data_IF_990209685100
#
_entry.id   IF_990209685100
#
_cell.length_a   1.000
_cell.length_b   1.000
_cell.length_c   1.000
_cell.angle_alpha   90.00
_cell.angle_beta   90.00
_cell.angle_gamma   90.00
#
_symmetry.space_group_name_H-M   'P 1'
#
loop_
_entity.id
_entity.type
_entity.pdbx_description
1 polymer ?
#
# COMPACT_ATOMS: atom_id res chain seq x y z
N UNK A 1 20.98 3.38 6.31
CA UNK A 1 21.62 3.84 4.99
C UNK A 1 22.35 5.19 4.67
N UNK A 2 23.31 5.01 4.01
CA UNK A 2 24.14 6.45 3.95
C UNK A 2 23.22 7.51 3.03
N UNK A 3 22.34 7.03 2.49
CA UNK A 3 21.40 8.03 1.58
C UNK A 3 20.82 9.03 2.77
N UNK A 4 20.62 9.16 4.26
CA UNK A 4 19.86 9.65 4.99
C UNK A 4 20.79 10.88 5.39
N UNK A 5 22.57 10.79 5.21
CA UNK A 5 22.92 11.37 5.33
C UNK A 5 23.34 12.81 4.02
N UNK A 6 23.10 12.13 2.99
CA UNK A 6 23.53 13.12 2.08
C UNK A 6 22.68 13.69 1.95
N UNK A 7 23.15 15.39 1.39
CA UNK A 7 21.94 16.17 1.23
C UNK A 7 21.02 16.38 0.03
N UNK A 8 20.08 16.40 -0.10
CA UNK A 8 19.24 15.69 -1.10
C UNK A 8 17.32 16.04 -1.36
N UNK A 9 17.18 15.42 -1.70
CA UNK A 9 15.26 15.19 -2.25
C UNK A 9 15.21 13.96 -0.83
N UNK A 10 16.07 12.82 -0.65
CA UNK A 10 16.11 11.94 -0.16
C UNK A 10 15.41 12.07 1.19
N UNK A 11 15.66 12.89 1.68
CA UNK A 11 15.60 13.43 3.53
C UNK A 11 13.92 13.57 2.95
N UNK A 12 13.26 14.22 1.60
CA UNK A 12 12.34 14.59 2.00
C UNK A 12 11.10 13.49 1.30
N UNK A 13 11.81 12.51 0.58
CA UNK A 13 10.86 11.07 0.50
C UNK A 13 10.98 10.37 1.46
N UNK A 14 11.95 10.11 2.41
CA UNK A 14 11.79 9.21 3.60
C UNK A 14 10.75 10.28 4.46
N UNK A 15 11.03 11.60 4.65
CA UNK A 15 9.54 11.94 5.27
C UNK A 15 8.41 11.76 5.04
N UNK A 16 8.14 11.25 3.56
CA UNK A 16 6.69 10.91 3.07
C UNK A 16 6.56 9.46 3.27
N UNK A 17 7.58 8.97 3.52
CA UNK A 17 7.90 7.43 3.46
C UNK A 17 7.17 7.18 4.85
N UNK A 18 7.71 7.64 5.64
CA UNK A 18 7.00 7.73 7.24
C UNK A 18 5.56 8.08 7.78
N UNK A 19 5.11 8.96 6.70
CA UNK A 19 3.89 9.25 6.66
C UNK A 19 2.83 8.39 6.11
N UNK A 20 3.39 7.78 4.94
CA UNK A 20 2.50 6.65 4.18
C UNK A 20 2.84 5.76 5.12
N UNK A 21 3.93 5.30 5.73
CA UNK A 21 3.24 4.28 7.09
C UNK A 21 2.66 4.06 8.19
N UNK A 22 2.91 5.27 8.73
CA UNK A 22 2.12 6.05 9.71
C UNK A 22 0.34 6.03 9.45
N UNK A 23 0.33 6.26 7.95
CA UNK A 23 -1.53 6.10 7.32
C UNK A 23 -2.18 4.79 7.41
N UNK A 24 -1.38 3.78 6.56
CA UNK A 24 -1.33 2.44 6.43
C UNK A 24 -1.13 1.45 8.01
N UNK A 25 -0.59 1.88 8.72
CA UNK A 25 -0.87 1.52 10.24
C UNK A 25 -1.76 1.76 10.61
N UNK A 26 -2.33 2.92 10.78
CA UNK A 26 -3.69 3.04 11.19
C UNK A 26 -4.83 2.60 10.36
N UNK A 27 -4.85 2.18 9.03
CA UNK A 27 -6.00 1.65 8.57
C UNK A 27 -5.75 0.36 8.75
N UNK A 28 -4.94 -0.34 9.31
CA UNK A 28 -4.83 -1.71 9.99
C UNK A 28 -5.80 -1.88 11.34
N UNK A 29 -4.80 -0.56 11.95
CA UNK A 29 -5.26 -0.30 13.52
C UNK A 29 -6.80 -1.09 13.58
N UNK A 30 -7.45 -0.22 12.42
CA UNK A 30 -8.65 -0.04 12.60
C UNK A 30 -9.27 -1.42 11.88
N UNK A 31 -8.85 -2.28 10.82
CA UNK A 31 -9.39 -3.57 10.84
C UNK A 31 -9.31 -4.32 11.89
N UNK A 32 -7.96 -4.05 12.49
CA UNK A 32 -7.51 -5.13 13.94
C UNK A 32 -9.13 -4.98 14.75
N UNK A 33 -9.17 -3.86 15.10
CA UNK A 33 -10.34 -3.20 16.28
C UNK A 33 -11.79 -4.07 15.65
N UNK A 34 -12.28 -4.12 14.23
CA UNK A 34 -12.80 -3.95 13.78
C UNK A 34 -13.40 -6.13 12.84
N UNK A 35 -12.40 -6.82 13.38
CA UNK A 35 -12.01 -7.90 12.50
C UNK A 35 -13.56 -8.63 12.36
N UNK A 36 -14.41 -8.79 12.07
CA UNK A 36 -15.26 -9.72 11.72
C UNK A 36 -14.42 -11.20 10.88
N UNK A 37 -14.72 -12.12 12.00
CA UNK A 37 -14.25 -13.74 11.99
C UNK A 37 -15.26 -14.31 10.59
N UNK A 38 -16.44 -14.10 11.06
CA UNK A 38 -17.57 -14.67 9.80
C UNK A 38 -17.87 -13.87 8.68
N UNK A 39 -17.42 -12.64 8.38
CA UNK A 39 -17.29 -12.08 7.23
C UNK A 39 -16.33 -12.45 5.98
N UNK A 40 -16.68 -12.36 4.70
CA UNK A 40 -15.21 -12.24 3.69
C UNK A 40 -15.32 -10.48 3.60
N UNK A 41 -14.07 -10.08 4.33
CA UNK A 41 -13.64 -9.09 4.89
C UNK A 41 -12.72 -8.33 3.40
N UNK A 42 -12.19 -7.07 3.32
CA UNK A 42 -11.48 -6.91 2.39
C UNK A 42 -9.96 -7.28 2.23
N UNK A 43 -8.76 -7.20 1.52
CA UNK A 43 -7.63 -7.56 1.85
C UNK A 43 -6.83 -7.56 2.75
N UNK A 44 -6.69 -6.72 3.73
CA UNK A 44 -6.31 -6.28 5.50
C UNK A 44 -7.37 -7.52 5.90
N UNK A 45 -8.15 -7.61 6.05
CA UNK A 45 -8.94 -8.18 6.53
C UNK A 45 -8.95 -10.05 6.84
N UNK A 46 -8.67 -10.37 5.11
CA UNK A 46 -8.27 -11.42 4.72
C UNK A 46 -7.12 -11.97 5.12
N UNK A 47 -5.89 -11.11 4.98
CA UNK A 47 -4.51 -10.99 5.44
C UNK A 47 -4.29 -11.62 7.04
N UNK A 48 -5.22 -10.32 7.60
CA UNK A 48 -5.28 -10.82 9.22
C UNK A 48 -5.82 -12.05 9.88
N UNK A 49 -6.54 -12.83 8.78
CA UNK A 49 -7.19 -13.95 9.31
C UNK A 49 -6.59 -15.01 9.11
N UNK A 50 -4.94 -14.80 7.77
CA UNK A 50 -4.22 -15.71 7.51
C UNK A 50 -2.88 -15.14 8.88
N UNK A 51 -2.77 -14.38 8.70
CA UNK A 51 -2.33 -14.07 10.29
C UNK A 51 -2.46 -14.99 11.39
N UNK A 52 -4.01 -15.39 11.90
CA UNK A 52 -4.43 -15.85 12.88
C UNK A 52 -4.31 -17.76 12.54
N UNK A 53 -4.49 -17.98 11.45
CA UNK A 53 -3.93 -19.34 10.78
C UNK A 53 -3.05 -19.90 11.48
N UNK A 54 -1.68 -19.23 10.90
CA UNK A 54 -0.39 -19.68 10.72
C UNK A 54 0.11 -18.99 12.18
N UNK A 55 -0.40 -18.71 13.01
CA UNK A 55 -0.47 -18.01 14.61
C UNK A 55 1.31 -18.67 15.53
N UNK A 56 1.05 -20.02 14.81
CA UNK A 56 1.96 -20.87 16.04
C UNK A 56 3.10 -21.41 15.03
N UNK A 57 3.10 -21.36 13.41
CA UNK A 57 4.07 -21.34 12.55
C UNK A 57 5.30 -20.14 12.25
N UNK A 58 6.36 -20.55 13.03
CA UNK A 58 7.13 -19.12 13.44
C UNK A 58 7.93 -19.36 11.91
N UNK A 59 7.79 -19.84 10.86
CA UNK A 59 8.13 -19.92 9.58
C UNK A 59 7.39 -19.39 8.73
N UNK A 60 6.46 -19.02 9.23
CA UNK A 60 5.49 -18.13 8.42
C UNK A 60 5.21 -17.40 7.81
N UNK A 61 5.48 -16.34 6.42
CA UNK A 61 5.09 -15.43 5.62
C UNK A 61 4.28 -14.23 6.48
N UNK A 62 3.57 -14.78 6.73
CA UNK A 62 2.14 -13.89 7.35
C UNK A 62 2.18 -13.71 8.38
N UNK A 63 2.87 -12.13 8.45
CA UNK A 63 2.82 -11.43 10.17
C UNK A 63 2.79 -10.32 9.44
N UNK A 64 2.43 -8.97 10.38
CA UNK A 64 1.73 -7.91 10.50
C UNK A 64 2.94 -6.55 9.74
N UNK A 65 4.34 -6.99 9.63
CA UNK A 65 5.31 -6.24 8.91
C UNK A 65 5.25 -6.58 7.55
N UNK A 66 4.89 -7.97 7.38
CA UNK A 66 4.40 -7.55 5.49
C UNK A 66 3.05 -7.40 4.97
N UNK A 67 2.42 -7.62 5.96
CA UNK A 67 1.08 -6.89 5.89
C UNK A 67 1.10 -5.73 5.57
N UNK A 68 1.80 -4.68 6.20
CA UNK A 68 2.10 -3.38 5.96
C UNK A 68 2.99 -3.09 4.72
N UNK A 69 3.96 -3.68 4.77
CA UNK A 69 4.81 -3.45 3.23
C UNK A 69 3.91 -4.13 1.82
N UNK A 70 2.94 -4.81 1.99
CA UNK A 70 2.17 -5.87 0.99
C UNK A 70 1.14 -4.51 0.25
N UNK A 71 0.82 -4.21 1.52
CA UNK A 71 -0.52 -3.04 1.60
C UNK A 71 -0.03 -1.76 0.99
N UNK A 72 1.28 -1.32 1.60
CA UNK A 72 2.23 0.01 0.58
C UNK A 72 2.71 -0.45 -0.62
N UNK A 73 2.79 -1.48 -1.19
CA UNK A 73 2.99 -1.85 -2.45
C UNK A 73 1.58 -1.81 -3.24
N UNK A 74 0.79 -2.33 -3.00
CA UNK A 74 -0.40 -2.14 -3.24
C UNK A 74 -1.03 -1.01 -3.86
N UNK A 75 -0.74 -0.03 -2.42
CA UNK A 75 -1.43 1.35 -2.92
C UNK A 75 -0.64 2.33 -3.42
N UNK A 76 0.91 2.22 -3.39
CA UNK A 76 1.50 2.96 -4.48
C UNK A 76 1.86 2.17 -5.69
N UNK A 77 1.57 1.45 -5.85
CA UNK A 77 1.71 0.69 -7.30
C UNK A 77 0.72 1.18 -8.22
N UNK A 78 -0.45 0.84 -7.69
CA UNK A 78 -1.93 0.95 -8.49
C UNK A 78 -2.21 2.58 -8.70
N UNK A 79 -1.88 3.11 -7.49
CA UNK A 79 -2.51 4.85 -7.56
C UNK A 79 -1.80 5.22 -8.63
N UNK A 80 -0.18 5.43 -8.82
CA UNK A 80 0.70 6.45 -9.44
C UNK A 80 0.39 6.06 -10.75
N UNK A 81 0.70 4.57 -10.97
CA UNK A 81 0.66 4.29 -12.47
C UNK A 81 -0.53 4.51 -12.77
N UNK A 82 -1.98 4.24 -12.87
CA UNK A 82 -2.97 4.46 -13.69
C UNK A 82 -3.08 5.45 -13.41
N UNK A 83 -3.11 6.59 -12.46
CA UNK A 83 -3.52 7.97 -12.56
C UNK A 83 -2.40 8.28 -13.68
N UNK A 84 -1.30 7.53 -13.88
CA UNK A 84 -0.18 8.70 -15.20
C UNK A 84 -0.67 8.04 -16.16
N UNK A 85 -0.70 6.92 -16.48
CA UNK A 85 -1.69 6.23 -17.53
C UNK A 85 -3.14 6.77 -17.91
N UNK A 86 -4.35 7.33 -16.46
CA UNK A 86 -5.44 7.50 -17.18
C UNK A 86 -4.83 9.46 -17.83
N UNK A 87 -3.99 9.99 -17.05
CA UNK A 87 -3.28 11.46 -17.14
C UNK A 87 -2.87 11.94 -19.26
N UNK A 88 -2.52 10.37 -19.87
CA UNK A 88 -2.19 10.98 -20.69
C UNK A 88 -3.16 9.88 -21.63
N UNK A 89 -3.70 9.44 -21.24
CA UNK A 89 -5.14 8.89 -22.58
C UNK A 89 -5.84 10.06 -22.38
N UNK A 90 -6.34 10.96 -21.06
CA UNK A 90 -6.90 12.12 -21.35
C UNK A 90 -6.03 13.14 -22.48
N UNK A 91 -4.67 13.24 -22.04
CA UNK A 91 -3.87 14.24 -23.04
C UNK A 91 -4.16 13.74 -24.74
N UNK A 92 -3.91 12.17 -25.13
CA UNK A 92 -4.04 12.00 -26.26
C UNK A 92 -5.41 12.15 -26.58
N UNK A 93 -6.62 11.95 -25.95
CA UNK A 93 -7.97 12.37 -26.63
C UNK A 93 -8.16 13.35 -26.49
N UNK A 94 -7.61 14.78 -25.70
CA UNK A 94 -7.69 15.77 -26.40
C UNK A 94 -7.42 16.43 -27.48
N UNK A 95 -5.98 15.60 -27.96
CA UNK A 95 -5.12 16.03 -28.96
C UNK A 95 -5.40 15.38 -30.32
N UNK A 96 -6.22 14.47 -30.61
CA UNK A 96 -6.39 13.46 -31.42
C UNK A 96 -7.74 12.84 -31.12
N UNK A 97 -8.96 13.92 -31.46
CA UNK A 97 -10.08 14.25 -31.28
C UNK A 97 -10.87 13.25 -32.13
N UNK A 98 -10.03 12.79 -33.66
CA UNK A 98 -10.49 11.90 -34.38
C UNK A 98 -11.09 10.46 -34.19
N UNK A 99 -9.47 10.51 -33.16
CA UNK A 99 -9.36 8.66 -33.02
C UNK A 99 -10.65 8.52 -31.39
N UNK A 100 -11.27 8.95 -31.45
CA UNK A 100 -12.47 9.03 -30.12
C UNK A 100 -13.30 8.26 -30.33
#
# INVERSE_FOLDING_TARGET
LVMRWLPGPFKKIFRHWEKLQYFVKGVIAKHKENLDQSEAGDYIDSYLKEIQKFKDDTSSYFHEENLLCTTLDLFLTGTETTATAIRWALLYMATYPHVQ
#
